data_IF_036905020745
#
_entry.id   IF_036905020745
#
_cell.length_a   1.000
_cell.length_b   1.000
_cell.length_c   1.000
_cell.angle_alpha   90.00
_cell.angle_beta   90.00
_cell.angle_gamma   90.00
#
_symmetry.space_group_name_H-M   'P 1'
#
loop_
_entity.id
_entity.type
_entity.pdbx_description
1 polymer ?
#
# COMPACT_ATOMS: atom_id res chain seq x y z
N UNK A 1 6.29 16.29 11.14
CA UNK A 1 6.86 14.58 11.31
C UNK A 1 5.55 14.16 11.15
N UNK A 2 5.49 13.21 10.20
CA UNK A 2 4.18 12.42 9.84
C UNK A 2 4.34 10.74 10.02
N UNK A 3 3.57 10.34 11.24
CA UNK A 3 3.74 9.01 11.39
C UNK A 3 2.18 8.63 11.68
N UNK A 4 2.13 7.08 11.48
CA UNK A 4 1.14 5.98 11.85
C UNK A 4 1.15 5.86 13.72
N UNK A 5 0.69 5.57 14.51
CA UNK A 5 0.29 4.44 15.29
C UNK A 5 -0.73 3.36 15.23
N UNK A 6 -0.49 1.92 15.06
CA UNK A 6 -1.06 1.45 14.99
C UNK A 6 -1.53 0.49 16.25
N UNK A 7 -2.82 0.88 17.01
CA UNK A 7 -3.08 0.07 18.05
C UNK A 7 -3.83 -1.47 18.10
N UNK A 8 -2.32 -2.49 18.49
CA UNK A 8 -3.49 -3.75 18.04
C UNK A 8 -3.71 -4.43 19.34
N UNK A 9 -4.79 -5.20 19.85
CA UNK A 9 -5.40 -5.81 20.62
C UNK A 9 -4.62 -7.60 20.56
N UNK A 10 -4.32 -7.92 21.57
CA UNK A 10 -3.75 -9.10 21.75
C UNK A 10 -4.77 -9.52 23.01
N UNK A 11 -5.87 -9.01 23.36
CA UNK A 11 -7.17 -9.53 24.57
C UNK A 11 -6.53 -9.48 26.09
N UNK A 12 -5.81 -10.25 26.61
CA UNK A 12 -5.47 -10.53 27.91
C UNK A 12 -4.19 -10.04 27.85
N UNK A 13 -3.77 -10.34 26.90
CA UNK A 13 -1.63 -10.61 26.61
C UNK A 13 -2.05 -8.59 26.82
N UNK A 14 -2.72 -7.76 26.39
CA UNK A 14 -2.91 -6.41 26.79
C UNK A 14 -3.12 -5.90 25.07
N UNK A 15 -2.05 -4.22 25.07
CA UNK A 15 -2.68 -4.05 23.64
C UNK A 15 -1.00 -3.52 23.08
N UNK A 16 -0.87 -3.50 22.12
CA UNK A 16 0.62 -3.33 21.89
C UNK A 16 0.23 -1.65 20.87
N UNK A 17 1.27 -0.75 20.92
CA UNK A 17 1.16 0.69 20.19
C UNK A 17 2.37 0.31 19.30
N UNK A 18 2.12 -0.09 17.89
CA UNK A 18 3.34 0.03 16.78
C UNK A 18 3.36 0.86 16.43
N UNK A 19 4.26 1.43 16.33
CA UNK A 19 4.95 2.94 15.93
C UNK A 19 6.33 3.10 15.30
N UNK A 20 6.49 3.58 14.05
CA UNK A 20 7.74 2.90 12.81
C UNK A 20 7.36 4.81 12.80
N UNK A 21 8.33 6.05 12.46
CA UNK A 21 8.31 7.43 11.74
C UNK A 21 8.36 7.04 10.19
N UNK A 22 9.28 5.40 10.05
CA UNK A 22 9.65 5.29 8.70
C UNK A 22 8.95 5.01 7.51
N UNK A 23 7.77 4.07 8.36
CA UNK A 23 6.67 3.99 7.46
C UNK A 23 5.50 4.45 6.55
N UNK A 24 5.23 4.67 5.74
CA UNK A 24 4.26 4.98 4.80
C UNK A 24 3.16 4.62 5.07
N UNK A 25 1.54 5.06 4.30
CA UNK A 25 0.58 4.68 4.68
C UNK A 25 0.67 3.67 4.07
N UNK A 26 1.06 3.52 2.64
CA UNK A 26 1.10 2.44 1.59
C UNK A 26 1.40 0.89 2.25
N UNK A 27 2.98 1.24 3.04
CA UNK A 27 3.45 0.20 4.07
C UNK A 27 1.90 -0.18 5.16
N UNK A 28 2.38 0.77 5.86
CA UNK A 28 0.53 0.28 7.20
C UNK A 28 -0.10 -0.20 6.62
N UNK A 29 -0.70 -0.06 5.18
CA UNK A 29 -2.19 -0.99 4.26
C UNK A 29 -1.62 -2.22 3.97
N UNK A 30 -0.33 -2.35 3.41
CA UNK A 30 0.00 -3.65 2.93
C UNK A 30 0.54 -4.42 4.26
N UNK A 31 0.67 -4.22 5.18
CA UNK A 31 0.94 -5.07 6.78
C UNK A 31 -0.39 -5.73 7.07
N UNK A 32 -1.53 -4.40 7.07
CA UNK A 32 -2.68 -4.55 6.99
C UNK A 32 -3.58 -5.55 6.42
N UNK A 33 -3.79 -5.59 4.82
CA UNK A 33 -4.14 -6.66 4.02
C UNK A 33 -2.96 -7.73 4.30
N UNK A 34 -1.42 -7.64 4.46
CA UNK A 34 -1.37 -9.18 4.49
C UNK A 34 -1.68 -10.13 5.98
N UNK A 35 -2.57 -9.21 6.94
CA UNK A 35 -2.38 -10.03 7.90
C UNK A 35 -1.20 -9.77 9.11
N UNK A 36 -0.63 -9.12 8.82
CA UNK A 36 0.60 -8.72 10.10
C UNK A 36 0.09 -8.38 11.07
N UNK A 37 -0.84 -6.78 10.68
CA UNK A 37 -1.49 -6.34 11.63
C UNK A 37 -3.19 -6.84 11.99
N UNK A 38 -3.37 -7.57 12.93
CA UNK A 38 -4.35 -8.03 13.32
C UNK A 38 -5.38 -7.45 14.14
N UNK A 39 -6.68 -7.80 14.90
CA UNK A 39 -7.27 -6.92 15.78
C UNK A 39 -6.68 -5.96 16.28
N UNK A 40 -7.06 -4.90 14.99
CA UNK A 40 -6.56 -3.35 15.30
C UNK A 40 -7.50 -2.68 15.85
N UNK A 41 -7.25 -2.13 16.95
CA UNK A 41 -7.74 -1.45 17.52
C UNK A 41 -8.54 0.07 17.19
N UNK A 42 -7.61 0.93 16.60
CA UNK A 42 -7.13 1.74 16.26
C UNK A 42 -5.96 2.29 15.05
N UNK A 43 -6.26 3.07 13.86
CA UNK A 43 -4.79 3.39 13.34
C UNK A 43 -4.49 5.45 13.32
N UNK A 44 -3.87 5.71 14.10
CA UNK A 44 -3.75 7.40 14.21
C UNK A 44 -2.85 7.83 13.07
N UNK A 45 -3.06 8.76 12.53
CA UNK A 45 -2.06 9.79 11.63
C UNK A 45 -1.55 10.70 12.26
N UNK A 46 -0.65 11.08 12.60
CA UNK A 46 0.35 12.26 13.37
C UNK A 46 0.82 12.94 12.70
N UNK A 47 -0.13 14.22 12.38
CA UNK A 47 0.59 15.34 11.30
C UNK A 47 1.06 16.54 11.98
N UNK A 48 2.60 16.32 12.76
CA UNK A 48 2.52 17.81 13.25
C UNK A 48 2.24 17.64 14.83
N UNK A 49 0.90 18.56 14.64
CA UNK A 49 0.15 19.06 16.22
C UNK A 49 -0.81 18.45 15.81
N UNK A 50 -1.34 17.58 14.77
CA UNK A 50 -3.03 17.03 14.78
C UNK A 50 -2.52 15.48 15.00
N UNK A 51 -3.65 14.85 15.57
CA UNK A 51 -4.08 13.78 15.15
C UNK A 51 -5.08 13.42 14.68
N UNK A 52 -5.31 12.49 14.02
CA UNK A 52 -6.45 12.19 13.33
C UNK A 52 -6.48 10.27 13.05
N UNK A 53 -7.89 10.00 13.25
CA UNK A 53 -8.32 9.05 13.39
C UNK A 53 -8.40 8.15 11.73
N UNK A 54 -7.64 7.52 11.25
CA UNK A 54 -7.97 6.86 9.74
C UNK A 54 -8.21 5.87 9.33
N UNK A 55 -8.15 5.21 10.66
CA UNK A 55 -8.58 3.86 10.96
C UNK A 55 -10.16 3.22 9.88
N UNK A 56 -10.88 3.60 10.07
CA UNK A 56 -11.99 3.42 8.43
C UNK A 56 -11.25 3.61 7.13
N UNK A 57 -10.97 4.44 6.87
CA UNK A 57 -10.23 4.78 5.63
C UNK A 57 -9.52 3.75 5.12
N UNK A 58 -8.19 3.12 6.35
CA UNK A 58 -7.13 2.46 6.40
C UNK A 58 -7.10 0.90 5.90
N UNK A 59 -8.62 0.76 6.50
CA UNK A 59 -9.01 -0.62 6.75
C UNK A 59 -9.80 -0.78 5.09
N UNK A 60 -10.80 -0.08 4.60
CA UNK A 60 -11.64 -0.04 3.75
C UNK A 60 -10.12 -0.02 2.26
N UNK A 61 -9.56 0.54 2.37
CA UNK A 61 -8.24 0.87 1.51
C UNK A 61 -7.33 -0.91 1.41
N UNK A 62 -6.82 -1.10 2.61
CA UNK A 62 -6.48 -2.51 2.65
C UNK A 62 -7.27 -3.71 1.84
N UNK A 63 -8.42 -3.43 2.45
CA UNK A 63 -9.63 -4.69 1.69
C UNK A 63 -9.69 -5.01 0.35
N UNK A 64 -9.24 -3.42 -0.51
CA UNK A 64 -9.35 -3.85 -1.81
C UNK A 64 -7.96 -5.20 -2.16
N UNK A 65 -8.60 -5.47 -3.81
CA UNK A 65 -7.47 -6.48 -3.91
C UNK A 65 -6.42 -5.64 -4.20
N UNK A 66 -4.73 -6.17 -4.03
CA UNK A 66 -3.72 -5.34 -4.39
C UNK A 66 -3.45 -5.93 -5.79
N UNK A 67 -3.70 -5.16 -6.89
CA UNK A 67 -3.10 -5.52 -7.98
C UNK A 67 -1.55 -5.51 -7.97
N UNK A 68 -1.15 -6.14 -8.54
CA UNK A 68 0.43 -5.75 -8.31
C UNK A 68 0.55 -4.99 -9.64
N UNK A 69 1.73 -4.14 -9.42
CA UNK A 69 2.08 -3.33 -10.24
C UNK A 69 2.53 -4.13 -11.88
N UNK A 70 1.13 -4.03 -12.56
CA UNK A 70 1.29 -4.44 -14.06
C UNK A 70 2.82 -3.96 -14.34
N UNK A 71 3.45 -5.38 -14.09
CA UNK A 71 4.85 -5.38 -15.21
C UNK A 71 4.16 -4.50 -16.40
N UNK A 72 4.58 -3.41 -16.83
CA UNK A 72 3.83 -2.34 -17.51
C UNK A 72 4.48 -3.37 -19.34
N UNK A 73 3.45 -3.90 -19.30
CA UNK A 73 3.63 -4.08 -20.91
C UNK A 73 4.27 -4.16 -21.77
N UNK A 74 6.00 -3.63 -22.12
CA UNK A 74 6.36 -3.17 -23.11
C UNK A 74 6.21 -3.70 -24.14
N UNK A 75 5.43 -4.38 -24.64
CA UNK A 75 5.17 -5.19 -25.61
C UNK A 75 4.28 -4.37 -26.62
N UNK A 76 3.96 -3.28 -26.24
CA UNK A 76 3.22 -2.46 -27.21
C UNK A 76 4.23 -1.55 -27.97
N UNK A 77 5.83 -1.45 -27.44
CA UNK A 77 6.76 -0.93 -28.01
C UNK A 77 7.35 -1.97 -29.54
N UNK A 78 7.21 -3.49 -28.21
CA UNK A 78 8.10 -4.29 -29.57
C UNK A 78 7.05 -5.02 -30.88
N UNK A 79 5.71 -4.28 -30.28
CA UNK A 79 5.00 -4.49 -31.78
C UNK A 79 4.78 -3.40 -32.94
N UNK A 80 5.10 -1.98 -31.97
CA UNK A 80 5.53 -0.92 -33.09
C UNK A 80 7.03 -0.81 -33.88
N UNK A 81 8.03 -1.89 -32.96
CA UNK A 81 9.40 -1.62 -33.60
C UNK A 81 8.94 -2.64 -34.97
N UNK A 82 8.91 -4.41 -34.46
CA UNK A 82 8.24 -4.97 -35.56
C UNK A 82 7.46 -4.66 -36.51
N UNK A 83 6.64 -3.91 -36.76
CA UNK A 83 5.57 -2.88 -37.96
C UNK A 83 6.73 -1.80 -38.81
N UNK A 84 7.66 -1.35 -37.97
CA UNK A 84 8.04 -0.72 -38.84
C UNK A 84 9.31 -1.21 -39.35
N UNK A 85 9.83 -2.46 -39.00
CA UNK A 85 10.70 -2.80 -39.76
C UNK A 85 10.13 -3.71 -41.17
N UNK A 86 9.62 -4.43 -40.94
CA UNK A 86 8.20 -5.08 -41.48
C UNK A 86 7.47 -3.74 -43.06
N UNK A 87 7.41 -2.31 -42.85
CA UNK A 87 7.68 -1.10 -43.64
C UNK A 87 8.90 -1.21 -44.55
N UNK A 88 10.29 -1.37 -44.23
CA UNK A 88 11.26 -1.04 -45.06
C UNK A 88 11.79 -2.16 -46.24
N UNK A 89 10.66 -3.36 -45.86
CA UNK A 89 11.26 -4.68 -46.69
C UNK A 89 10.35 -4.84 -47.35
N UNK A 90 9.17 -3.84 -47.75
CA UNK A 90 8.45 -3.36 -49.28
C UNK A 90 8.86 -2.21 -50.35
N UNK A 91 10.00 -1.60 -49.99
CA UNK A 91 10.47 -0.77 -50.80
C UNK A 91 11.11 -1.71 -52.20
#
# INVERSE_FOLDING_TARGET
MQYFVVMIDYGRRGREAVVDPEITRREVISRIASGEYQNISFIHEILENAVEDVTEAMLTEAALPQIPPEDIDLQAIDLDHTRDLRKHERS
#
